data_IF_898669248161
#
_entry.id   IF_898669248161
#
_cell.length_a   1.000
_cell.length_b   1.000
_cell.length_c   1.000
_cell.angle_alpha   90.00
_cell.angle_beta   90.00
_cell.angle_gamma   90.00
#
_symmetry.space_group_name_H-M   'P 1'
#
loop_
_entity.id
_entity.type
_entity.pdbx_description
1 polymer ?
#
# COMPACT_ATOMS: atom_id res chain seq x y z
N UNK A 1 47.94 -10.76 18.26
CA UNK A 1 46.56 -9.44 18.33
C UNK A 1 44.89 -10.19 17.85
N UNK A 2 44.44 -9.79 19.21
CA UNK A 2 43.16 -10.40 18.85
C UNK A 2 42.23 -9.46 17.80
N UNK A 3 41.79 -10.31 17.44
CA UNK A 3 40.54 -10.11 16.44
C UNK A 3 39.36 -9.69 17.03
N UNK A 4 39.54 -8.99 18.30
CA UNK A 4 38.18 -8.87 19.00
C UNK A 4 36.94 -7.85 18.50
N UNK A 5 36.01 -8.54 18.36
CA UNK A 5 34.72 -7.95 18.00
C UNK A 5 34.71 -7.00 17.54
N UNK A 6 34.75 -6.31 15.96
CA UNK A 6 34.03 -5.57 15.08
C UNK A 6 32.74 -6.08 14.50
N UNK A 7 32.06 -6.79 15.38
CA UNK A 7 30.75 -6.42 15.01
C UNK A 7 30.00 -5.16 15.25
N UNK A 8 30.69 -3.93 14.87
CA UNK A 8 29.88 -2.96 14.62
C UNK A 8 28.48 -3.41 13.81
N UNK A 9 27.45 -2.82 14.64
CA UNK A 9 26.07 -2.98 14.70
C UNK A 9 25.56 -3.70 12.86
N UNK A 10 25.70 -4.68 11.92
CA UNK A 10 25.44 -4.49 10.68
C UNK A 10 23.89 -4.83 10.98
N UNK A 11 23.15 -3.71 10.56
CA UNK A 11 21.51 -3.36 10.06
C UNK A 11 21.35 -4.80 9.62
N UNK A 12 19.63 -5.23 9.77
CA UNK A 12 19.38 -6.44 8.75
C UNK A 12 18.72 -5.86 7.83
N UNK A 13 18.90 -4.97 7.34
CA UNK A 13 18.71 -4.21 5.82
C UNK A 13 20.16 -4.11 4.93
N UNK A 14 21.41 -4.27 5.86
CA UNK A 14 22.71 -4.15 5.09
C UNK A 14 23.17 -5.76 4.22
N UNK A 15 22.37 -6.97 5.32
CA UNK A 15 22.22 -8.13 4.60
C UNK A 15 22.19 -8.59 3.04
N UNK A 16 22.88 -9.30 2.54
CA UNK A 16 22.60 -9.91 1.16
C UNK A 16 21.81 -10.46 1.07
N UNK A 17 20.45 -10.41 0.33
CA UNK A 17 19.26 -11.27 0.02
C UNK A 17 19.80 -12.37 -1.10
N UNK A 18 19.28 -13.33 -0.99
CA UNK A 18 19.26 -14.82 -1.93
C UNK A 18 18.08 -15.75 -1.84
N UNK A 19 17.41 -15.62 -3.01
CA UNK A 19 16.43 -17.46 -3.26
C UNK A 19 16.97 -18.42 -3.11
N UNK A 20 16.92 -19.41 -2.51
CA UNK A 20 17.46 -20.44 -2.43
C UNK A 20 17.22 -21.20 -3.87
N UNK A 21 17.86 -21.64 -4.74
CA UNK A 21 17.28 -22.48 -5.85
C UNK A 21 17.83 -24.34 -5.59
N UNK A 22 18.48 -23.98 -4.99
CA UNK A 22 18.75 -25.54 -4.82
C UNK A 22 20.27 -25.84 -3.88
N UNK A 23 19.77 -26.79 -3.08
CA UNK A 23 20.96 -27.71 -1.97
C UNK A 23 21.75 -28.60 -2.92
N UNK A 24 23.18 -29.02 -2.35
CA UNK A 24 23.89 -29.92 -2.98
C UNK A 24 24.96 -29.95 -1.69
N UNK A 25 24.93 -31.53 -1.30
CA UNK A 25 25.87 -31.96 -0.37
C UNK A 25 27.17 -32.13 -1.64
N UNK A 26 28.25 -31.33 -0.49
CA UNK A 26 29.63 -31.50 -0.71
C UNK A 26 30.12 -33.05 -1.17
N UNK A 27 30.92 -33.50 -2.19
CA UNK A 27 31.34 -34.58 -2.28
C UNK A 27 32.37 -35.09 -1.34
N UNK A 28 32.94 -34.09 -0.77
CA UNK A 28 34.04 -34.30 -0.11
C UNK A 28 34.19 -32.94 1.33
N UNK A 29 34.29 -33.75 2.57
CA UNK A 29 33.64 -32.96 3.83
C UNK A 29 32.43 -32.41 4.40
N UNK A 30 32.68 -31.78 5.43
CA UNK A 30 31.22 -31.54 5.71
C UNK A 30 31.18 -30.34 5.74
N UNK A 31 29.51 -29.70 5.02
CA UNK A 31 29.32 -28.81 4.57
C UNK A 31 28.11 -28.70 3.24
N UNK A 32 27.49 -28.18 2.80
CA UNK A 32 26.84 -27.79 1.20
C UNK A 32 26.50 -27.02 0.47
N UNK A 33 26.82 -26.67 -0.64
CA UNK A 33 26.69 -25.90 -1.73
C UNK A 33 25.21 -25.33 -2.01
N UNK A 34 25.49 -24.09 -2.22
CA UNK A 34 23.84 -23.65 -2.00
C UNK A 34 23.93 -22.90 -3.38
N UNK A 35 23.19 -22.82 -4.65
CA UNK A 35 23.18 -22.33 -5.77
C UNK A 35 21.88 -21.64 -5.49
N UNK A 36 21.94 -20.47 -5.35
CA UNK A 36 21.27 -19.23 -4.94
C UNK A 36 21.44 -18.04 -5.97
N UNK A 37 20.18 -17.29 -6.15
CA UNK A 37 19.45 -16.44 -6.77
C UNK A 37 19.67 -15.06 -6.34
N UNK A 38 20.45 -14.29 -6.70
CA UNK A 38 20.32 -12.64 -5.81
C UNK A 38 19.58 -11.73 -5.61
N UNK A 39 18.76 -11.32 -4.87
CA UNK A 39 18.10 -9.86 -5.11
C UNK A 39 19.04 -9.20 -4.93
N UNK A 40 18.91 -7.44 -5.55
CA UNK A 40 19.70 -6.70 -5.43
C UNK A 40 19.23 -5.69 -4.50
N UNK A 41 20.03 -5.24 -3.62
CA UNK A 41 19.61 -3.87 -2.79
C UNK A 41 19.63 -2.26 -4.02
N UNK A 42 18.75 -1.39 -3.69
CA UNK A 42 19.27 -0.26 -4.61
C UNK A 42 20.74 0.21 -4.84
N UNK A 43 21.24 0.56 -3.75
CA UNK A 43 22.87 0.67 -3.46
C UNK A 43 23.84 0.08 -4.79
N UNK A 44 23.62 -1.41 -4.41
CA UNK A 44 24.49 -2.39 -5.80
C UNK A 44 23.91 -2.27 -6.78
N UNK A 45 22.79 -1.83 -7.10
CA UNK A 45 22.21 -1.65 -8.15
C UNK A 45 22.80 0.21 -8.93
N UNK A 46 22.45 1.33 -7.96
CA UNK A 46 23.39 2.21 -8.53
C UNK A 46 24.67 2.41 -8.85
N UNK A 47 25.34 1.51 -8.52
CA UNK A 47 27.09 1.15 -8.36
C UNK A 47 27.25 0.65 -9.50
N UNK A 48 26.12 -0.39 -10.28
CA UNK A 48 25.87 -0.58 -11.77
C UNK A 48 25.70 0.48 -12.97
N UNK A 49 25.70 1.96 -12.48
CA UNK A 49 25.19 2.69 -13.61
C UNK A 49 24.32 2.52 -14.20
N UNK A 50 23.14 2.52 -13.11
CA UNK A 50 21.35 2.57 -13.92
C UNK A 50 21.61 3.71 -14.01
N UNK A 51 20.18 3.64 -15.38
CA UNK A 51 20.04 4.62 -15.82
C UNK A 51 18.64 5.36 -15.44
N UNK A 52 17.71 4.31 -14.16
CA UNK A 52 17.02 4.92 -13.74
C UNK A 52 16.86 5.17 -12.60
N UNK A 53 16.11 6.50 -12.61
CA UNK A 53 16.24 7.14 -10.82
C UNK A 53 15.69 6.21 -9.99
N UNK A 54 16.36 5.84 -9.10
CA UNK A 54 16.09 4.60 -7.65
C UNK A 54 16.14 4.98 -6.75
N UNK A 55 15.93 6.46 -6.44
CA UNK A 55 16.37 7.42 -5.24
C UNK A 55 15.25 7.23 -4.38
N UNK A 56 14.31 6.52 -4.94
CA UNK A 56 12.64 6.60 -4.22
C UNK A 56 12.52 5.14 -3.75
N UNK A 57 13.82 4.28 -3.64
CA UNK A 57 13.76 2.71 -3.11
C UNK A 57 13.83 2.92 -1.47
N UNK A 58 13.19 2.08 -1.23
CA UNK A 58 13.65 2.09 0.59
C UNK A 58 14.75 0.82 0.80
N UNK A 59 14.80 1.45 2.02
CA UNK A 59 16.12 0.69 2.37
C UNK A 59 15.87 -1.14 2.58
N UNK A 60 15.05 -1.18 3.18
CA UNK A 60 14.25 -2.84 2.85
C UNK A 60 13.91 -3.36 1.50
N UNK A 61 14.15 -2.42 0.24
CA UNK A 61 13.85 -2.72 -0.75
C UNK A 61 14.51 -3.91 -1.66
N UNK A 62 14.18 -4.85 -2.18
CA UNK A 62 15.21 -5.57 -2.99
C UNK A 62 14.43 -5.80 -4.40
N UNK A 63 15.51 -6.30 -5.31
CA UNK A 63 15.10 -5.88 -7.05
C UNK A 63 15.59 -7.94 -7.59
N UNK A 64 14.47 -8.03 -7.94
CA UNK A 64 14.53 -9.20 -8.62
C UNK A 64 15.74 -8.98 -10.09
N UNK A 65 16.25 -10.15 -10.74
CA UNK A 65 17.21 -9.95 -11.99
C UNK A 65 15.92 -10.13 -12.67
N UNK A 66 15.68 -9.43 -14.03
CA UNK A 66 14.88 -9.95 -14.82
C UNK A 66 14.96 -11.17 -15.35
N UNK A 67 16.42 -11.51 -15.92
CA UNK A 67 17.02 -12.45 -16.37
C UNK A 67 17.80 -13.53 -15.07
N UNK A 68 16.81 -14.75 -14.59
CA UNK A 68 17.79 -15.11 -13.52
C UNK A 68 19.49 -15.43 -13.26
N UNK A 69 19.52 -16.26 -14.58
CA UNK A 69 20.90 -17.04 -14.95
C UNK A 69 21.53 -15.41 -14.56
N UNK A 70 21.92 -14.49 -14.64
CA UNK A 70 23.03 -13.65 -14.27
C UNK A 70 22.68 -12.89 -12.69
N UNK A 71 21.74 -13.16 -11.83
CA UNK A 71 21.54 -13.18 -10.67
C UNK A 71 22.30 -14.43 -10.00
N UNK A 72 22.50 -15.64 -10.04
CA UNK A 72 22.51 -16.97 -9.83
C UNK A 72 24.02 -17.43 -9.57
N UNK A 73 24.50 -17.91 -8.60
CA UNK A 73 26.11 -18.39 -8.07
C UNK A 73 26.01 -19.34 -6.97
N UNK A 74 26.77 -19.87 -6.66
CA UNK A 74 27.21 -21.15 -5.85
C UNK A 74 27.92 -20.51 -4.26
N UNK A 75 27.10 -20.46 -3.48
CA UNK A 75 27.76 -20.23 -1.94
C UNK A 75 27.92 -21.15 -1.06
N UNK A 76 28.90 -21.05 -0.35
CA UNK A 76 29.32 -22.32 0.45
C UNK A 76 28.15 -22.37 1.93
N UNK A 77 27.63 -23.00 2.40
CA UNK A 77 26.37 -23.36 3.48
C UNK A 77 26.79 -22.26 4.85
N UNK A 78 28.14 -22.33 5.50
CA UNK A 78 28.54 -21.48 6.20
C UNK A 78 29.01 -19.96 5.89
N UNK A 79 28.74 -19.24 4.80
CA UNK A 79 28.05 -18.23 4.53
C UNK A 79 26.90 -17.54 4.61
N UNK A 80 25.62 -18.14 5.12
CA UNK A 80 24.29 -17.99 5.43
C UNK A 80 24.60 -17.71 6.43
N UNK A 81 23.72 -16.35 7.20
CA UNK A 81 23.51 -16.11 8.62
C UNK A 81 22.08 -16.88 9.10
N UNK A 82 21.34 -16.57 8.50
CA UNK A 82 19.43 -17.49 8.60
C UNK A 82 18.98 -17.46 7.24
N UNK A 83 17.69 -17.63 7.40
CA UNK A 83 16.40 -17.35 6.95
C UNK A 83 16.35 -16.30 6.74
N UNK A 84 15.27 -15.56 5.98
CA UNK A 84 14.44 -14.24 5.52
C UNK A 84 13.31 -14.38 4.69
N UNK A 85 12.17 -13.70 4.90
CA UNK A 85 11.29 -13.90 4.55
C UNK A 85 11.60 -12.30 3.52
N UNK A 86 11.00 -12.70 2.03
CA UNK A 86 11.16 -11.19 1.13
C UNK A 86 9.42 -11.24 0.65
N UNK A 87 9.05 -10.41 0.60
CA UNK A 87 7.49 -9.90 0.02
C UNK A 87 7.10 -9.19 -1.34
N UNK A 88 6.37 -10.03 -2.04
CA UNK A 88 6.10 -9.49 -3.55
C UNK A 88 5.42 -7.72 -3.43
N UNK A 89 5.95 -6.79 -3.44
CA UNK A 89 4.81 -5.74 -3.06
C UNK A 89 3.54 -5.94 -4.02
N UNK A 90 2.34 -5.96 -3.74
CA UNK A 90 1.00 -5.92 -4.20
C UNK A 90 0.06 -5.02 -3.46
N UNK A 91 -0.23 -4.04 -4.11
CA UNK A 91 -1.43 -3.20 -3.40
C UNK A 91 -2.41 -3.93 -3.20
N UNK A 92 -3.21 -4.82 -3.95
CA UNK A 92 -4.33 -6.09 -3.55
C UNK A 92 -4.40 -6.95 -2.61
N UNK A 93 -2.67 -7.25 -2.73
CA UNK A 93 -2.76 -8.43 -1.06
C UNK A 93 -2.61 -7.51 0.19
N UNK A 94 -3.29 -8.26 1.33
CA UNK A 94 -3.84 -7.54 2.32
C UNK A 94 -2.04 -7.45 2.97
N UNK A 95 -0.80 -8.14 3.13
CA UNK A 95 -0.27 -7.35 3.68
C UNK A 95 1.03 -7.68 2.89
N UNK A 96 2.22 -6.58 3.39
CA UNK A 96 3.23 -7.05 3.08
C UNK A 96 3.91 -6.50 4.69
N UNK A 97 4.34 -7.37 5.60
CA UNK A 97 4.98 -7.19 6.78
C UNK A 97 5.72 -5.51 7.23
N UNK A 98 5.61 -5.76 8.05
CA UNK A 98 6.14 -4.23 8.97
C UNK A 98 7.66 -3.67 8.17
N UNK A 99 7.77 -2.24 8.17
CA UNK A 99 8.88 -1.33 7.80
C UNK A 99 10.16 -1.71 7.76
N UNK A 100 10.50 -3.58 8.69
CA UNK A 100 11.77 -4.26 8.76
C UNK A 100 11.20 -5.12 8.05
N UNK A 101 10.90 -5.42 6.84
CA UNK A 101 11.54 -6.90 6.09
C UNK A 101 11.06 -6.77 4.81
N UNK A 102 11.82 -7.30 4.23
CA UNK A 102 11.89 -7.47 2.45
C UNK A 102 11.26 -7.78 1.64
N UNK A 103 11.32 -6.47 0.85
CA UNK A 103 10.15 -6.61 -0.33
C UNK A 103 10.61 -5.95 -1.50
N UNK A 104 9.91 -6.79 -2.48
CA UNK A 104 10.26 -6.38 -3.81
C UNK A 104 9.34 -6.25 -4.93
N UNK A 105 9.36 -5.00 -5.34
CA UNK A 105 7.92 -4.21 -6.41
C UNK A 105 8.84 -3.77 -7.80
N UNK A 106 10.53 -4.42 -8.14
CA UNK A 106 10.63 -3.99 -9.29
C UNK A 106 11.36 -5.30 -9.91
N UNK A 107 12.26 -5.27 -10.72
CA UNK A 107 13.09 -6.16 -12.05
C UNK A 107 14.02 -5.08 -12.10
N UNK A 108 15.49 -5.43 -12.04
CA UNK A 108 16.48 -5.30 -12.99
C UNK A 108 16.70 -5.92 -14.28
N UNK A 109 17.04 -5.26 -15.04
CA UNK A 109 17.67 -5.51 -16.32
C UNK A 109 18.94 -5.12 -16.28
N UNK A 110 19.89 -5.96 -16.27
CA UNK A 110 21.58 -5.80 -16.16
C UNK A 110 21.75 -5.25 -17.38
N UNK A 111 21.58 -5.81 -18.70
CA UNK A 111 21.84 -5.21 -19.85
C UNK A 111 21.27 -4.27 -20.32
N UNK A 112 20.55 -3.71 -20.33
CA UNK A 112 19.89 -2.33 -20.45
C UNK A 112 20.02 -1.56 -19.29
N UNK A 113 20.42 -1.89 -18.13
CA UNK A 113 21.03 -1.44 -16.89
C UNK A 113 19.18 -0.08 -16.39
N UNK A 114 17.89 -0.43 -16.53
CA UNK A 114 16.94 -0.54 -16.42
C UNK A 114 15.98 -1.30 -14.83
N UNK A 115 15.34 -0.20 -14.06
CA UNK A 115 14.32 -0.69 -13.20
C UNK A 115 13.08 -0.78 -13.75
N UNK A 116 12.57 -1.88 -13.72
CA UNK A 116 11.18 -1.60 -14.40
C UNK A 116 10.08 -2.47 -12.83
N UNK A 117 8.87 -1.33 -12.12
CA UNK A 117 7.88 -1.69 -11.38
C UNK A 117 7.47 -3.50 -11.79
N UNK A 118 7.52 -4.03 -10.81
CA UNK A 118 6.29 -5.09 -10.86
C UNK A 118 4.63 -4.86 -10.75
N UNK A 119 4.16 -5.20 -12.10
CA UNK A 119 2.95 -4.37 -11.92
C UNK A 119 2.43 -2.99 -12.48
N UNK A 120 1.36 -2.74 -12.58
CA UNK A 120 0.72 -0.98 -12.41
C UNK A 120 1.22 -0.46 -11.08
N UNK A 121 1.19 -0.79 -9.85
CA UNK A 121 1.34 -0.52 -8.78
C UNK A 121 2.86 0.16 -8.25
N UNK A 122 3.48 -0.79 -8.89
CA UNK A 122 4.83 -0.39 -8.12
C UNK A 122 6.04 1.03 -8.51
N UNK A 123 4.72 1.39 -9.65
CA UNK A 123 5.45 2.83 -10.05
C UNK A 123 5.26 4.34 -9.36
N UNK A 124 3.95 3.94 -8.47
CA UNK A 124 3.38 4.94 -7.52
C UNK A 124 3.95 6.25 -7.32
N UNK A 125 3.22 7.79 -7.56
CA UNK A 125 3.91 8.86 -7.40
C UNK A 125 2.59 9.92 -6.96
N UNK A 126 3.53 10.76 -6.02
CA UNK A 126 2.23 12.05 -6.03
C UNK A 126 2.09 13.01 -7.41
N UNK A 127 0.88 12.72 -7.56
CA UNK A 127 0.82 13.47 -9.01
C UNK A 127 0.62 15.15 -9.23
N UNK A 128 0.88 15.86 -7.56
CA UNK A 128 1.46 16.94 -7.82
C UNK A 128 2.77 17.56 -7.82
N UNK A 129 3.71 16.57 -6.93
CA UNK A 129 5.21 16.75 -7.11
C UNK A 129 5.74 16.08 -7.41
N UNK A 130 5.14 15.25 -8.35
CA UNK A 130 6.09 14.04 -9.13
C UNK A 130 7.42 13.04 -8.04
N UNK A 131 6.96 13.70 -7.07
CA UNK A 131 8.06 12.48 -5.75
C UNK A 131 7.05 11.08 -5.95
N UNK A 132 8.20 9.88 -6.43
CA UNK A 132 7.86 8.44 -6.03
C UNK A 132 7.90 8.67 -4.88
N UNK A 133 6.82 7.02 -5.07
CA UNK A 133 6.53 6.34 -3.20
C UNK A 133 7.72 5.37 -2.94
N UNK A 134 8.08 6.17 -1.63
CA UNK A 134 9.18 5.28 -0.89
C UNK A 134 8.63 5.12 0.35
N UNK A 135 7.81 3.81 0.98
CA UNK A 135 7.68 3.78 2.00
C UNK A 135 8.23 3.83 3.36
N UNK A 136 9.78 3.42 3.29
CA UNK A 136 10.48 3.88 4.43
C UNK A 136 10.64 5.62 4.62
N UNK A 137 10.52 6.52 3.53
CA UNK A 137 10.17 7.92 4.42
C UNK A 137 8.76 8.47 4.33
N UNK A 138 7.96 7.63 3.87
CA UNK A 138 6.50 7.97 3.41
C UNK A 138 5.04 8.07 4.87
N UNK A 139 6.27 7.80 5.80
CA UNK A 139 5.28 7.94 7.62
C UNK A 139 5.55 9.44 7.78
N UNK A 140 6.49 10.12 7.47
CA UNK A 140 7.00 12.20 7.30
C UNK A 140 5.99 12.54 6.54
N UNK A 141 5.19 11.98 5.05
CA UNK A 141 4.70 12.59 4.25
C UNK A 141 3.97 11.45 3.27
N UNK A 142 2.62 10.79 4.07
CA UNK A 142 1.82 9.72 3.85
C UNK A 142 0.93 10.63 2.18
N UNK A 143 0.82 9.57 1.58
CA UNK A 143 0.57 9.43 0.56
C UNK A 143 -1.27 9.23 0.31
N UNK A 144 -1.85 9.95 -0.25
CA UNK A 144 -3.60 9.89 -0.15
C UNK A 144 -4.44 9.84 -1.39
N UNK A 145 -5.06 8.71 -1.29
CA UNK A 145 -5.56 7.85 -2.80
C UNK A 145 -7.27 8.99 -2.90
N UNK A 146 -7.55 9.83 -4.18
CA UNK A 146 -8.47 10.02 -4.28
C UNK A 146 -9.43 9.15 -4.97
N UNK A 147 -10.38 8.35 -4.39
CA UNK A 147 -11.28 7.43 -4.77
C UNK A 147 -11.66 7.65 -6.17
N UNK A 148 -12.27 8.98 -6.32
CA UNK A 148 -12.86 10.06 -7.56
C UNK A 148 -11.89 9.98 -8.73
N UNK A 149 -11.07 10.82 -8.54
CA UNK A 149 -9.93 10.87 -9.69
C UNK A 149 -9.14 9.88 -9.44
N UNK A 150 -8.96 8.94 -8.75
CA UNK A 150 -7.36 7.57 -9.41
C UNK A 150 -6.74 8.33 -9.07
N UNK A 151 -6.15 9.20 -7.54
CA UNK A 151 -4.71 9.71 -8.22
C UNK A 151 -4.03 9.73 -6.63
N UNK A 152 -3.14 9.47 -6.94
CA UNK A 152 -2.07 9.34 -5.05
C UNK A 152 -1.76 11.19 -5.02
N UNK A 153 -1.59 11.61 -3.75
CA UNK A 153 -0.94 12.86 -3.31
C UNK A 153 -0.84 12.88 -2.48
N UNK A 154 0.38 13.79 -1.97
CA UNK A 154 0.68 14.04 -0.72
C UNK A 154 -0.23 15.50 0.31
N UNK A 155 -0.78 15.66 1.29
CA UNK A 155 -1.72 16.42 2.14
C UNK A 155 -0.75 18.05 2.12
N UNK A 156 0.20 18.47 2.16
CA UNK A 156 0.83 19.07 2.09
C UNK A 156 1.85 19.93 0.57
N UNK A 157 1.60 18.98 -0.51
CA UNK A 157 2.32 19.40 -1.61
C UNK A 157 1.60 20.67 -2.72
N UNK A 158 2.67 21.76 -2.41
CA UNK A 158 2.90 23.26 -3.10
C UNK A 158 3.09 23.18 -3.88
N UNK A 159 3.43 22.17 -5.11
CA UNK A 159 4.57 22.50 -6.25
C UNK A 159 3.18 23.17 -7.31
N UNK A 160 2.09 22.50 -6.71
CA UNK A 160 0.97 23.12 -7.86
C UNK A 160 0.79 24.10 -7.46
N UNK A 161 0.19 24.89 -8.34
CA UNK A 161 -0.23 26.75 -7.63
C UNK A 161 -1.73 26.32 -7.51
N UNK A 162 -2.11 25.60 -7.43
CA UNK A 162 -3.71 24.76 -6.39
C UNK A 162 -3.12 23.52 -5.53
N UNK A 163 -3.15 23.85 -4.26
CA UNK A 163 -3.13 22.47 -3.32
C UNK A 163 -4.23 21.44 -3.66
N UNK A 164 -3.93 20.23 -4.01
CA UNK A 164 -4.69 19.16 -4.45
C UNK A 164 -5.81 19.07 -3.72
N UNK A 165 -5.30 18.75 -2.25
CA UNK A 165 -6.20 18.28 -0.86
C UNK A 165 -5.86 19.72 -0.09
N UNK A 166 -7.29 19.92 -0.01
CA UNK A 166 -7.93 21.18 0.53
C UNK A 166 -8.92 20.57 2.15
N UNK A 167 -8.90 21.82 2.51
CA UNK A 167 -9.60 21.46 4.11
C UNK A 167 -11.39 21.73 3.23
N UNK A 168 -11.79 20.86 3.84
CA UNK A 168 -13.65 21.12 3.37
C UNK A 168 -14.22 22.33 3.58
N UNK A 169 -14.81 22.87 3.45
CA UNK A 169 -16.08 23.54 3.92
C UNK A 169 -17.56 23.44 3.98
N UNK A 170 -17.29 22.01 3.31
CA UNK A 170 -19.01 21.02 2.95
C UNK A 170 -18.84 19.99 3.92
N UNK A 171 -18.05 19.39 4.64
CA UNK A 171 -18.22 18.41 5.63
C UNK A 171 -17.64 18.79 6.79
N UNK A 172 -18.87 19.35 8.10
CA UNK A 172 -19.13 20.23 8.94
C UNK A 172 -18.61 19.45 10.12
N UNK A 173 -18.12 18.30 9.87
CA UNK A 173 -17.12 17.29 11.14
C UNK A 173 -16.73 16.10 10.69
N UNK A 174 -15.98 15.57 11.39
CA UNK A 174 -15.44 13.87 10.63
C UNK A 174 -16.38 12.99 10.71
N UNK A 175 -17.63 12.93 11.27
CA UNK A 175 -18.45 11.65 11.26
C UNK A 175 -19.26 12.29 9.87
N UNK A 176 -19.22 13.50 9.39
CA UNK A 176 -20.42 13.56 7.78
C UNK A 176 -19.18 13.34 6.93
N UNK A 177 -17.74 13.91 7.46
CA UNK A 177 -17.05 13.32 6.53
C UNK A 177 -16.75 11.77 6.12
N UNK A 178 -16.39 10.90 6.91
CA UNK A 178 -16.69 9.78 7.17
C UNK A 178 -18.10 8.63 6.28
N UNK A 179 -19.33 10.01 6.27
CA UNK A 179 -20.18 9.39 5.54
C UNK A 179 -20.00 10.01 4.35
N UNK A 180 -19.30 10.97 4.26
CA UNK A 180 -18.89 11.45 2.56
C UNK A 180 -17.93 10.07 2.01
N UNK A 181 -16.77 9.80 2.61
CA UNK A 181 -16.11 8.91 2.09
C UNK A 181 -16.89 7.00 1.20
N UNK A 182 -18.02 6.61 2.19
CA UNK A 182 -19.10 6.19 1.50
C UNK A 182 -19.50 6.16 0.06
N UNK A 183 -19.47 7.41 -0.20
CA UNK A 183 -20.12 8.11 -1.43
C UNK A 183 -18.83 8.47 -2.37
N UNK A 184 -17.91 7.87 -2.24
CA UNK A 184 -16.70 8.41 -3.21
C UNK A 184 -15.88 7.31 -3.69
N UNK A 185 -16.22 7.10 -4.81
CA UNK A 185 -16.23 6.11 -5.79
C UNK A 185 -16.52 4.69 -5.91
N UNK A 186 -16.37 4.11 -6.67
CA UNK A 186 -16.77 4.34 -7.88
C UNK A 186 -17.76 3.69 -9.07
N UNK A 187 -18.77 4.34 -9.53
CA UNK A 187 -19.80 3.99 -10.14
C UNK A 187 -19.31 4.39 -12.03
N UNK A 188 -18.47 3.54 -12.67
CA UNK A 188 -17.89 3.49 -13.81
C UNK A 188 -17.37 4.62 -14.57
N UNK A 189 -17.33 5.59 -13.89
CA UNK A 189 -16.98 6.82 -15.05
C UNK A 189 -15.69 7.62 -14.06
N UNK A 190 -14.51 8.03 -14.65
CA UNK A 190 -13.90 8.65 -14.15
C UNK A 190 -14.76 10.04 -14.25
N UNK A 191 -14.94 10.39 -13.06
CA UNK A 191 -15.60 12.46 -12.81
C UNK A 191 -14.99 13.06 -13.59
N UNK A 192 -14.83 13.52 -14.86
CA UNK A 192 -13.83 14.32 -15.29
C UNK A 192 -13.58 15.84 -14.07
N UNK A 193 -12.96 15.96 -13.50
CA UNK A 193 -12.41 17.28 -12.74
C UNK A 193 -12.97 18.03 -13.38
N UNK A 194 -14.46 18.86 -12.96
CA UNK A 194 -15.03 19.60 -13.37
C UNK A 194 -15.17 20.98 -12.40
N UNK A 195 -15.00 22.29 -12.25
CA UNK A 195 -14.79 23.08 -10.88
C UNK A 195 -15.46 22.89 -10.06
N UNK A 196 -15.26 22.66 -8.93
CA UNK A 196 -15.97 22.29 -7.73
C UNK A 196 -17.26 22.35 -7.41
N UNK A 197 -17.67 20.83 -8.33
CA UNK A 197 -18.93 21.22 -8.81
C UNK A 197 -20.14 20.85 -7.35
N UNK A 198 -21.73 21.02 -7.92
CA UNK A 198 -22.74 21.09 -7.76
C UNK A 198 -22.79 19.46 -7.40
N UNK A 199 -22.40 18.55 -8.32
CA UNK A 199 -21.88 17.13 -6.96
C UNK A 199 -21.36 16.91 -5.98
N UNK A 200 -20.43 17.75 -5.93
CA UNK A 200 -19.60 17.72 -4.56
C UNK A 200 -20.60 18.12 -3.51
N UNK A 201 -21.09 19.37 -3.96
CA UNK A 201 -22.09 19.67 -2.92
C UNK A 201 -23.31 18.80 -2.37
N UNK A 202 -23.88 18.16 -3.78
CA UNK A 202 -24.84 16.93 -3.34
C UNK A 202 -24.22 16.04 -3.08
N UNK A 203 -22.82 15.24 -2.55
CA UNK A 203 -22.55 14.51 -2.43
C UNK A 203 -22.53 14.54 -1.01
N UNK A 204 -22.18 15.67 -0.20
CA UNK A 204 -22.09 16.40 1.21
C UNK A 204 -23.52 16.66 1.47
N UNK A 205 -24.54 16.94 1.07
CA UNK A 205 -25.87 16.82 1.11
C UNK A 205 -26.68 15.56 1.24
N UNK A 206 -26.05 14.66 0.67
CA UNK A 206 -26.43 13.09 0.68
C UNK A 206 -25.77 12.45 1.63
N UNK A 207 -24.58 12.64 2.65
CA UNK A 207 -23.59 12.30 3.44
C UNK A 207 -24.42 12.76 4.69
N UNK A 208 -25.42 13.53 4.85
CA UNK A 208 -26.10 14.21 5.86
C UNK A 208 -27.57 13.44 5.93
N UNK A 209 -27.50 12.23 4.78
CA UNK A 209 -29.41 11.70 4.15
C UNK A 209 -28.59 10.04 5.03
N UNK A 210 -27.30 9.90 4.56
CA UNK A 210 -26.77 8.65 5.09
C UNK A 210 -27.10 7.55 5.81
N UNK A 211 -28.55 6.74 5.85
CA UNK A 211 -28.96 6.17 6.74
C UNK A 211 -28.22 4.16 6.75
N UNK A 212 -26.86 4.58 7.87
CA UNK A 212 -26.03 3.40 7.92
C UNK A 212 -27.15 2.13 8.74
N UNK A 213 -28.08 2.36 9.33
CA UNK A 213 -29.32 1.49 9.62
C UNK A 213 -29.77 0.63 8.63
N UNK A 214 -30.10 0.98 7.67
CA UNK A 214 -30.16 0.36 5.95
C UNK A 214 -29.36 -0.71 6.16
N UNK A 215 -27.80 -0.80 6.32
CA UNK A 215 -27.01 -1.65 5.65
C UNK A 215 -26.48 -2.57 6.85
N UNK A 216 -27.02 -2.30 7.83
CA UNK A 216 -27.10 -3.24 9.31
C UNK A 216 -27.97 -4.31 9.31
N UNK A 217 -29.04 -3.73 8.07
CA UNK A 217 -30.30 -5.36 8.22
C UNK A 217 -29.76 -6.05 6.81
N UNK A 218 -29.16 -5.63 6.07
CA UNK A 218 -28.81 -6.03 4.73
C UNK A 218 -26.93 -7.00 5.04
N UNK A 219 -26.48 -6.62 5.82
CA UNK A 219 -25.26 -7.22 6.12
C UNK A 219 -25.41 -8.21 7.14
N UNK A 220 -24.39 -9.33 8.01
CA UNK A 220 -24.59 -9.90 8.78
C UNK A 220 -24.16 -9.41 9.83
N UNK A 221 -24.47 -9.66 10.97
CA UNK A 221 -24.81 -8.51 11.85
C UNK A 221 -23.33 -8.78 13.02
N UNK A 222 -22.39 -9.65 13.12
CA UNK A 222 -21.32 -10.08 13.15
C UNK A 222 -20.11 -9.27 12.38
N UNK A 223 -20.53 -8.75 11.05
CA UNK A 223 -19.96 -8.43 10.15
C UNK A 223 -20.05 -6.74 9.84
N UNK A 224 -21.29 -6.15 9.79
CA UNK A 224 -21.91 -4.96 9.83
C UNK A 224 -20.96 -3.69 10.57
N UNK A 225 -20.76 -3.78 11.63
CA UNK A 225 -19.84 -2.43 12.12
C UNK A 225 -18.49 -2.30 11.61
N UNK A 226 -17.88 -3.46 11.50
CA UNK A 226 -16.35 -3.58 11.17
C UNK A 226 -16.42 -3.26 9.69
N UNK A 227 -17.42 -3.76 8.88
CA UNK A 227 -17.40 -3.10 7.33
C UNK A 227 -17.71 -1.74 7.19
N UNK A 228 -18.61 -1.20 8.15
CA UNK A 228 -18.72 0.40 7.78
C UNK A 228 -17.54 1.55 8.52
N UNK A 229 -16.66 0.39 9.35
CA UNK A 229 -15.70 1.21 9.96
C UNK A 229 -14.58 1.46 8.89
N UNK A 230 -14.77 0.12 8.49
CA UNK A 230 -13.32 -0.03 7.11
C UNK A 230 -13.85 1.04 5.92
N UNK A 231 -15.18 0.71 5.50
CA UNK A 231 -15.63 1.67 4.41
C UNK A 231 -15.52 3.00 4.66
N UNK A 232 -15.41 3.82 5.74
CA UNK A 232 -15.34 4.98 6.21
C UNK A 232 -14.36 5.49 6.44
N UNK A 233 -13.11 4.39 6.75
CA UNK A 233 -11.52 4.60 6.43
C UNK A 233 -10.82 5.29 5.54
N UNK A 234 -10.08 6.47 5.67
CA UNK A 234 -9.13 7.00 4.49
C UNK A 234 -8.46 5.94 3.81
N UNK A 235 -7.95 6.59 2.19
CA UNK A 235 -6.93 5.36 1.38
C UNK A 235 -5.96 6.37 1.53
N UNK A 236 -4.65 5.59 2.05
CA UNK A 236 -3.79 6.30 2.92
C UNK A 236 -2.49 4.85 2.89
N UNK A 237 -0.82 5.71 2.65
CA UNK A 237 0.14 5.00 2.00
C UNK A 237 1.50 5.82 2.93
N UNK A 238 2.10 4.73 3.64
CA UNK A 238 2.00 3.62 4.25
C UNK A 238 0.83 3.36 5.58
N UNK A 239 0.36 2.35 5.71
CA UNK A 239 -0.33 2.41 7.11
C UNK A 239 1.10 1.83 8.37
N UNK A 240 0.67 2.61 9.88
CA UNK A 240 1.48 1.88 10.43
C UNK A 240 1.26 -0.01 10.23
N UNK A 241 2.60 -0.42 10.19
CA UNK A 241 2.71 -2.09 10.26
C UNK A 241 2.63 -2.13 8.58
N UNK A 242 2.71 -1.32 7.18
CA UNK A 242 2.22 -1.92 6.14
C UNK A 242 2.58 -1.07 5.16
N UNK A 243 3.47 -1.63 4.12
CA UNK A 243 3.96 -0.65 3.34
C UNK A 243 3.28 -0.38 1.88
N UNK A 244 1.97 -1.08 1.73
CA UNK A 244 1.33 -1.39 1.06
C UNK A 244 -0.09 -0.13 0.84
N UNK A 245 -0.09 0.24 2.13
CA UNK A 245 -1.23 1.15 2.82
C UNK A 245 -2.68 -0.14 2.63
N UNK A 246 -3.83 0.66 2.54
CA UNK A 246 -5.09 0.51 2.16
C UNK A 246 -6.50 0.35 1.30
N UNK A 247 -5.84 0.96 0.23
CA UNK A 247 -6.45 1.08 -0.92
C UNK A 247 -7.49 -0.22 -0.99
N UNK A 248 -6.98 -1.38 -1.92
CA UNK A 248 -7.67 -2.28 -1.92
C UNK A 248 -9.24 -2.67 -1.32
N UNK A 249 -8.87 -3.05 0.09
CA UNK A 249 -10.01 -3.29 0.75
C UNK A 249 -10.79 -2.14 1.40
N UNK A 250 -10.54 -1.14 1.43
CA UNK A 250 -10.92 0.22 1.75
C UNK A 250 -12.18 0.34 0.58
N UNK A 251 -12.06 0.59 -0.69
CA UNK A 251 -12.26 0.71 -1.99
C UNK A 251 -13.31 -0.37 -1.75
N UNK A 252 -13.24 -1.74 -1.87
CA UNK A 252 -13.75 -3.12 -1.64
C UNK A 252 -15.39 -3.10 -0.77
N UNK A 253 -14.92 -2.59 1.17
CA UNK A 253 -15.63 -2.53 2.17
C UNK A 253 -16.40 -1.09 1.50
N UNK A 254 -16.36 -0.22 0.58
CA UNK A 254 -17.19 1.11 -0.01
C UNK A 254 -18.22 0.36 -0.83
N UNK A 255 -17.37 -0.98 -1.73
CA UNK A 255 -18.37 -1.44 -2.71
C UNK A 255 -19.48 -2.08 -2.19
N UNK A 256 -18.99 -2.79 -1.28
CA UNK A 256 -19.83 -3.45 -0.22
C UNK A 256 -21.51 -2.65 0.40
N UNK A 257 -21.09 -1.93 0.92
CA UNK A 257 -21.72 -0.73 1.55
C UNK A 257 -22.50 -0.49 0.42
N UNK A 258 -22.10 0.07 -0.52
CA UNK A 258 -22.95 0.60 -1.37
C UNK A 258 -23.76 -0.42 -2.19
N UNK A 259 -23.21 -1.57 -2.57
CA UNK A 259 -24.13 -2.52 -2.90
C UNK A 259 -25.62 -2.90 -2.15
N UNK A 260 -25.10 -3.05 -0.23
CA UNK A 260 -26.28 -3.41 0.68
C UNK A 260 -27.44 -2.15 0.76
N UNK A 261 -26.65 -0.22 -0.15
CA UNK A 261 -27.88 0.48 0.41
C UNK A 261 -28.65 -0.01 -0.98
N UNK A 262 -28.30 -0.71 -1.93
CA UNK A 262 -29.19 -0.18 -3.05
C UNK A 262 -30.84 -0.83 -3.05
N UNK A 263 -31.29 -0.53 -4.23
CA UNK A 263 -33.04 -1.01 -4.05
C UNK A 263 -32.95 -2.29 -3.52
N UNK A 264 -33.12 -3.58 -3.15
CA UNK A 264 -32.90 -4.89 -3.23
C UNK A 264 -32.04 -5.64 -2.62
N UNK A 265 -31.20 -4.27 -1.88
CA UNK A 265 -29.73 -5.26 -1.01
C UNK A 265 -29.06 -6.07 -1.61
N UNK A 266 -28.35 -6.76 -0.29
CA UNK A 266 -27.32 -8.20 -1.26
C UNK A 266 -28.05 -9.04 -1.17
N UNK A 267 -28.23 -9.77 -2.34
CA UNK A 267 -28.59 -11.31 -2.52
C UNK A 267 -27.65 -12.24 -1.87
N UNK A 268 -28.37 -13.91 -1.54
CA UNK A 268 -27.53 -14.45 -0.39
C UNK A 268 -26.25 -14.98 -0.87
N UNK A 269 -26.13 -14.93 -1.99
CA UNK A 269 -24.72 -15.53 -3.08
C UNK A 269 -23.98 -14.61 -2.85
N UNK A 270 -24.18 -13.26 -2.62
CA UNK A 270 -23.76 -11.67 -2.53
C UNK A 270 -22.73 -11.65 -0.76
N UNK A 271 -24.08 -11.91 -0.31
CA UNK A 271 -23.29 -12.23 1.27
C UNK A 271 -22.67 -12.97 1.31
N UNK A 272 -22.71 -14.53 0.93
CA UNK A 272 -21.66 -15.56 1.33
C UNK A 272 -20.38 -15.20 0.92
N UNK A 273 -20.30 -14.15 -0.58
CA UNK A 273 -18.81 -13.47 -1.12
C UNK A 273 -18.29 -12.70 -0.44
N UNK A 274 -19.11 -11.97 0.73
CA UNK A 274 -18.86 -10.66 1.88
C UNK A 274 -18.41 -11.34 2.75
N UNK A 275 -19.19 -12.03 3.51
CA UNK A 275 -18.75 -13.13 4.28
C UNK A 275 -16.87 -13.95 4.18
N UNK A 276 -16.90 -14.53 3.16
CA UNK A 276 -15.97 -15.34 2.61
C UNK A 276 -14.64 -13.97 2.20
N UNK A 277 -14.85 -12.91 2.03
CA UNK A 277 -13.93 -12.19 1.26
C UNK A 277 -13.51 -11.69 2.85
N UNK A 278 -14.56 -11.28 4.00
CA UNK A 278 -14.55 -10.53 5.35
C UNK A 278 -13.57 -11.24 5.92
N UNK A 279 -13.80 -12.83 5.86
CA UNK A 279 -13.54 -13.84 7.30
C UNK A 279 -11.56 -14.03 6.46
N UNK A 280 -11.65 -13.94 5.02
CA UNK A 280 -10.49 -13.95 4.56
C UNK A 280 -8.93 -12.54 5.10
N UNK A 281 -9.64 -11.45 4.42
CA UNK A 281 -9.18 -10.43 5.37
C UNK A 281 -8.93 -10.08 6.81
N UNK A 282 -10.04 -10.59 7.94
CA UNK A 282 -9.66 -10.30 9.13
C UNK A 282 -8.20 -11.69 9.20
N UNK A 283 -8.32 -12.48 8.86
CA UNK A 283 -7.50 -13.61 8.84
C UNK A 283 -6.02 -13.40 8.85
N UNK A 284 -5.67 -12.63 7.63
CA UNK A 284 -4.72 -12.28 7.32
C UNK A 284 -3.91 -11.15 7.52
N UNK A 285 -4.74 -9.90 8.12
CA UNK A 285 -3.89 -8.91 8.61
C UNK A 285 -4.40 -8.24 9.89
N UNK A 286 -5.57 -8.44 10.77
CA UNK A 286 -5.89 -8.13 11.64
C UNK A 286 -6.80 -6.97 11.36
N UNK A 287 -8.06 -7.04 11.77
CA UNK A 287 -8.98 -5.64 11.67
C UNK A 287 -8.34 -4.73 12.27
N UNK A 288 -7.67 -4.85 13.62
CA UNK A 288 -7.49 -3.67 14.67
C UNK A 288 -5.78 -3.10 14.24
N UNK A 289 -5.17 -3.68 13.11
CA UNK A 289 -3.90 -3.70 12.53
C UNK A 289 -4.67 -2.26 11.70
N UNK A 290 -5.84 -2.86 10.40
CA UNK A 290 -6.61 -1.75 9.66
C UNK A 290 -7.16 -0.76 10.04
N UNK A 291 -8.05 -0.75 11.29
CA UNK A 291 -8.87 0.08 11.67
C UNK A 291 -7.76 1.13 12.91
N UNK A 292 -6.77 0.42 13.23
CA UNK A 292 -5.48 1.39 13.85
C UNK A 292 -5.35 2.75 13.47
N UNK A 293 -6.19 3.67 14.79
CA UNK A 293 -6.22 5.25 14.50
C UNK A 293 -4.47 5.69 14.38
N UNK A 294 -4.93 6.62 13.07
CA UNK A 294 -3.66 6.83 12.10
C UNK A 294 -3.03 7.93 12.84
N UNK A 295 -2.20 7.36 14.21
CA UNK A 295 -1.88 8.62 15.72
C UNK A 295 -1.12 9.49 15.04
N UNK A 296 -0.42 10.06 13.17
CA UNK A 296 0.19 10.99 12.74
C UNK A 296 -0.31 12.39 13.12
N UNK A 297 0.02 13.54 13.56
CA UNK A 297 0.03 14.39 13.50
C UNK A 297 -1.18 15.28 12.52
N UNK A 298 -0.27 15.15 11.50
CA UNK A 298 -1.17 15.31 10.65
C UNK A 298 -2.32 14.07 10.09
N UNK A 299 -2.97 13.50 10.59
CA UNK A 299 -4.10 12.42 10.41
C UNK A 299 -5.06 12.68 11.26
N UNK A 300 -4.95 13.52 12.24
CA UNK A 300 -5.77 14.30 12.70
C UNK A 300 -6.15 15.87 11.89
N UNK A 301 -5.07 16.44 11.34
CA UNK A 301 -5.32 17.60 10.44
C UNK A 301 -5.85 17.34 8.96
N UNK A 302 -6.29 16.20 8.92
CA UNK A 302 -6.72 15.58 7.15
C UNK A 302 -7.59 15.19 7.39
N UNK A 303 -8.10 15.35 8.68
CA UNK A 303 -10.13 14.38 8.70
C UNK A 303 -10.85 14.80 7.79
N UNK A 304 -10.60 16.53 7.33
CA UNK A 304 -11.71 17.11 6.68
C UNK A 304 -11.42 17.57 5.33
N UNK A 305 -10.20 16.73 4.97
CA UNK A 305 -9.93 17.18 3.68
C UNK A 305 -10.68 16.12 2.27
N UNK A 306 -10.56 17.22 1.07
CA UNK A 306 -11.11 16.96 0.09
C UNK A 306 -10.51 17.14 -0.97
N UNK A 307 -10.46 16.33 -2.51
CA UNK A 307 -9.69 16.94 -3.55
C UNK A 307 -10.06 17.99 -4.07
N UNK A 308 -9.57 19.01 -4.08
CA UNK A 308 -9.33 19.96 -4.65
C UNK A 308 -10.09 20.57 -6.19
N UNK A 309 -9.53 19.06 -7.29
CA UNK A 309 -10.21 19.00 -8.39
C UNK A 309 -11.65 18.36 -8.66
N UNK A 310 -12.02 17.02 -7.45
CA UNK A 310 -13.61 17.03 -7.56
C UNK A 310 -14.06 17.52 -6.47
N UNK A 311 -14.07 17.91 -4.95
CA UNK A 311 -14.60 18.13 -4.12
C UNK A 311 -15.00 17.12 -3.51
N UNK A 312 -14.34 15.83 -3.41
CA UNK A 312 -14.95 14.62 -2.87
C UNK A 312 -13.86 14.63 -1.67
N UNK A 313 -14.28 13.64 -0.68
CA UNK A 313 -12.99 13.50 0.40
C UNK A 313 -12.43 12.92 0.35
N UNK A 314 -11.09 12.60 0.54
CA UNK A 314 -9.95 11.86 0.26
C UNK A 314 -9.49 11.40 1.73
#
# INVERSE_FOLDING_TARGET
MSLANRTDDIQDSEYWVAEIVQIRRAEKGSGCWIHVRWLWAPEEIQALNVKTDISHMGEWERVFCHYPSQSETVVHSDTIEGPTDVYVFDEHVPMIPTSKAFYVRSTFNYAQKTVTPLGNDGGCKCVDCDVLYNPDDSQEAPLRYCATCKVWCHTGCKKAKDQRLVKSTQFSNKQHHAKGLLLSGPAGFPVRPGPASKKARSVADHAKEVNLSAVTKRVPKDIQIDLIALAQTRIVRPLPGNVAGNKAYVLRAREWVREARTPGGLKPDRVKKLEEWFNELVKEVGLDVILAPDEREEAERSALFVCNECGYPV
#
